data_IF_267705082272
#
_entry.id   IF_267705082272
#
_cell.length_a   1.000
_cell.length_b   1.000
_cell.length_c   1.000
_cell.angle_alpha   90.00
_cell.angle_beta   90.00
_cell.angle_gamma   90.00
#
_symmetry.space_group_name_H-M   'P 1'
#
loop_
_entity.id
_entity.type
_entity.pdbx_description
1 polymer ?
#
# COMPACT_ATOMS: atom_id res chain seq x y z
N UNK A 1 -19.72 -17.55 -29.68
CA UNK A 1 -19.45 -16.54 -29.49
C UNK A 1 -18.33 -16.02 -28.19
N UNK A 2 -17.06 -15.96 -28.84
CA UNK A 2 -15.84 -16.30 -28.36
C UNK A 2 -15.53 -14.69 -27.20
N UNK A 3 -16.02 -14.65 -25.88
CA UNK A 3 -15.92 -13.65 -25.10
C UNK A 3 -13.84 -13.39 -25.14
N UNK A 4 -13.60 -12.44 -25.90
CA UNK A 4 -12.01 -12.10 -26.12
C UNK A 4 -11.91 -11.25 -24.34
N UNK A 5 -11.66 -11.38 -23.39
CA UNK A 5 -10.94 -10.86 -22.41
C UNK A 5 -10.33 -10.00 -22.97
N UNK A 6 -10.87 -8.47 -22.90
CA UNK A 6 -10.46 -7.50 -23.11
C UNK A 6 -9.17 -6.71 -21.74
N UNK A 7 -7.98 -7.24 -21.81
CA UNK A 7 -7.05 -7.10 -21.33
C UNK A 7 -5.87 -5.93 -21.56
N UNK A 8 -6.91 -4.37 -21.81
CA UNK A 8 -6.37 -3.19 -21.63
C UNK A 8 -6.13 -2.75 -20.68
N UNK A 9 -4.87 -2.94 -20.18
CA UNK A 9 -4.23 -2.31 -19.61
C UNK A 9 -2.93 -3.45 -19.07
N UNK A 10 -1.56 -2.58 -19.59
CA UNK A 10 -0.18 -2.90 -19.28
C UNK A 10 0.18 -2.09 -18.15
N UNK A 11 -0.89 -2.46 -17.31
CA UNK A 11 -0.17 -1.47 -15.64
C UNK A 11 1.00 -2.45 -15.24
N UNK A 12 2.19 -1.41 -15.72
CA UNK A 12 3.42 -2.38 -15.62
C UNK A 12 4.10 -2.03 -13.94
N UNK A 13 3.17 -1.74 -13.44
CA UNK A 13 3.86 -1.83 -11.66
C UNK A 13 3.68 -2.73 -11.04
N UNK A 14 4.46 -2.99 -9.88
CA UNK A 14 4.85 -4.25 -9.59
C UNK A 14 3.61 -4.15 -8.25
N UNK A 15 2.72 -5.04 -7.91
CA UNK A 15 2.13 -5.24 -6.48
C UNK A 15 2.75 -5.58 -5.49
N UNK A 16 2.27 -4.67 -4.79
CA UNK A 16 3.12 -4.80 -3.23
C UNK A 16 2.10 -6.07 -2.11
N UNK A 17 2.54 -7.19 -2.35
CA UNK A 17 1.79 -8.26 -1.05
C UNK A 17 1.62 -8.06 0.33
N UNK A 18 0.80 -6.71 0.88
CA UNK A 18 0.22 -7.26 1.94
C UNK A 18 0.19 -7.95 2.41
N UNK A 19 0.81 -8.60 3.82
CA UNK A 19 0.22 -9.50 4.78
C UNK A 19 0.06 -8.83 6.35
N UNK A 20 -1.02 -9.18 6.99
CA UNK A 20 -1.34 -9.06 8.22
C UNK A 20 -0.36 -9.66 9.14
N UNK A 21 0.76 -8.64 10.05
CA UNK A 21 1.98 -9.01 10.84
C UNK A 21 1.26 -9.58 12.22
N UNK A 22 0.05 -9.42 12.63
CA UNK A 22 -0.22 -9.59 14.37
C UNK A 22 -1.77 -10.60 13.84
N UNK A 23 -1.63 -11.43 15.22
CA UNK A 23 -3.03 -12.25 15.19
C UNK A 23 -3.89 -11.35 15.63
N UNK A 24 -4.85 -11.40 14.49
CA UNK A 24 -6.41 -11.02 14.79
C UNK A 24 -7.41 -11.48 15.79
N UNK A 25 -7.74 -10.26 16.81
CA UNK A 25 -9.01 -10.94 17.68
C UNK A 25 -9.98 -10.71 16.70
N UNK A 26 -10.80 -11.57 16.74
CA UNK A 26 -11.70 -11.80 15.59
C UNK A 26 -12.59 -11.09 14.99
N UNK A 27 -12.89 -9.65 15.63
CA UNK A 27 -13.63 -8.87 15.64
C UNK A 27 -13.14 -7.14 14.80
N UNK A 28 -11.61 -7.50 14.65
CA UNK A 28 -11.46 -5.99 13.40
C UNK A 28 -11.64 -5.98 12.56
N UNK A 29 -12.43 -4.93 12.16
CA UNK A 29 -12.81 -4.29 11.22
C UNK A 29 -11.51 -3.62 10.61
N UNK A 30 -11.03 -3.54 8.75
CA UNK A 30 -10.11 -2.87 8.51
C UNK A 30 -10.65 -2.21 7.25
N UNK A 31 -10.53 -1.11 6.58
CA UNK A 31 -10.58 -0.78 4.94
C UNK A 31 -9.65 -1.49 4.24
N UNK A 32 -9.99 -2.42 3.11
CA UNK A 32 -9.04 -3.06 2.42
C UNK A 32 -8.08 -1.91 1.16
N UNK A 33 -6.77 -2.27 1.22
CA UNK A 33 -6.24 -1.76 -0.11
C UNK A 33 -5.51 -2.25 -0.81
N UNK A 34 -5.28 -1.74 -1.63
CA UNK A 34 -4.06 -2.11 -2.58
C UNK A 34 -3.33 -1.24 -3.05
N UNK A 35 -2.10 -2.04 -3.11
CA UNK A 35 -0.96 -1.01 -3.21
C UNK A 35 -0.08 -1.39 -4.69
N UNK A 36 0.26 -0.59 -5.43
CA UNK A 36 1.26 -0.99 -6.46
C UNK A 36 2.45 -0.21 -6.77
N UNK A 37 3.07 -0.31 -6.69
CA UNK A 37 4.94 0.12 -7.05
C UNK A 37 4.85 0.90 -8.59
N UNK A 38 4.11 1.54 -9.19
CA UNK A 38 4.25 2.19 -10.62
C UNK A 38 5.00 3.46 -10.65
N UNK A 39 6.24 3.22 -11.15
CA UNK A 39 7.60 4.35 -11.76
C UNK A 39 7.92 4.32 -10.33
N UNK A 40 8.28 5.66 -10.09
CA UNK A 40 8.54 6.13 -8.46
C UNK A 40 7.63 6.59 -7.49
N UNK A 41 6.51 6.11 -7.87
CA UNK A 41 5.76 5.94 -6.78
C UNK A 41 4.87 4.77 -6.38
N UNK A 42 4.35 4.74 -4.75
CA UNK A 42 3.61 4.03 -4.79
C UNK A 42 1.94 4.52 -4.71
N UNK A 43 1.36 4.03 -5.44
CA UNK A 43 -0.09 4.33 -6.01
C UNK A 43 -0.88 3.38 -4.67
N UNK A 44 -1.82 3.56 -3.70
CA UNK A 44 -2.65 2.96 -2.97
C UNK A 44 -3.94 3.39 -3.25
N UNK A 45 -4.94 2.23 -3.43
CA UNK A 45 -6.15 2.37 -3.50
C UNK A 45 -7.03 1.86 -2.60
N UNK A 46 -7.96 2.77 -1.83
CA UNK A 46 -8.67 2.18 -0.89
C UNK A 46 -10.02 1.44 -1.32
N UNK A 47 -10.46 0.52 -1.15
CA UNK A 47 -11.78 -0.34 -1.16
C UNK A 47 -13.22 0.47 -0.43
N UNK A 48 -12.76 0.97 0.61
CA UNK A 48 -13.91 1.44 1.41
C UNK A 48 -13.55 3.19 1.62
N UNK A 49 -14.36 3.87 2.70
CA UNK A 49 -13.99 5.28 3.40
C UNK A 49 -14.15 4.94 4.78
N UNK A 50 -13.26 5.96 5.63
CA UNK A 50 -13.52 6.06 7.26
C UNK A 50 -13.00 7.83 7.41
N UNK A 51 -13.76 8.30 8.25
CA UNK A 51 -13.70 9.35 8.75
C UNK A 51 -12.36 9.68 9.76
N UNK A 52 -11.95 8.03 9.97
CA UNK A 52 -10.67 8.07 10.95
C UNK A 52 -9.73 7.85 10.31
N UNK A 53 -8.22 8.44 10.59
CA UNK A 53 -6.94 8.14 10.46
C UNK A 53 -6.48 7.11 10.11
N UNK A 54 -5.87 6.25 8.24
CA UNK A 54 -4.91 5.74 8.68
C UNK A 54 -3.04 6.18 8.86
N UNK A 55 -2.22 5.21 8.72
CA UNK A 55 -1.29 5.66 8.89
C UNK A 55 -0.34 4.92 7.78
N UNK A 56 0.60 5.45 6.88
CA UNK A 56 1.68 4.93 5.82
C UNK A 56 3.13 5.30 6.73
N UNK A 57 3.88 3.98 6.43
CA UNK A 57 5.32 4.00 6.58
C UNK A 57 5.37 3.35 5.70
N UNK A 58 7.45 3.94 5.32
CA UNK A 58 7.85 3.16 4.41
C UNK A 58 9.15 3.14 5.49
N UNK A 59 9.55 2.03 5.23
CA UNK A 59 11.08 1.61 6.50
C UNK A 59 12.30 0.76 5.43
N UNK A 60 13.49 1.10 5.54
CA UNK A 60 14.25 0.87 4.77
C UNK A 60 14.63 -0.78 5.19
N UNK A 61 15.78 -0.91 5.01
CA UNK A 61 16.44 -1.86 4.64
C UNK A 61 16.77 -2.62 6.09
N UNK A 62 17.26 -1.41 6.83
CA UNK A 62 17.35 -1.37 8.30
C UNK A 62 16.35 -1.44 9.28
N UNK A 63 15.18 -1.06 8.68
CA UNK A 63 13.90 -1.01 10.00
C UNK A 63 14.02 0.70 9.77
N UNK A 64 14.58 1.39 9.80
CA UNK A 64 14.49 2.89 9.86
C UNK A 64 13.12 3.73 9.04
N UNK A 65 12.29 4.00 9.73
CA UNK A 65 11.31 4.68 8.87
C UNK A 65 11.66 6.05 7.96
N UNK A 66 11.40 5.95 6.84
CA UNK A 66 12.13 6.96 6.15
C UNK A 66 11.11 7.52 5.51
N UNK A 67 9.96 7.19 5.72
CA UNK A 67 8.06 7.75 5.02
C UNK A 67 7.18 7.51 6.33
N UNK A 68 6.99 9.05 6.64
CA UNK A 68 4.99 8.69 7.38
C UNK A 68 4.46 9.52 7.12
N UNK A 69 3.40 9.38 6.85
CA UNK A 69 1.98 10.11 6.80
C UNK A 69 0.75 9.61 7.34
N UNK A 70 -0.32 10.61 7.99
CA UNK A 70 -1.63 10.35 8.14
C UNK A 70 -2.44 10.56 6.92
N UNK A 71 -3.39 9.43 6.28
CA UNK A 71 -4.32 9.93 5.52
C UNK A 71 -5.84 9.65 5.71
N UNK A 72 -7.19 10.48 5.17
CA UNK A 72 -8.38 9.76 5.85
C UNK A 72 -8.61 8.93 4.40
N UNK A 73 -9.10 8.11 4.52
CA UNK A 73 -9.35 6.62 3.69
C UNK A 73 -10.70 7.32 2.81
N UNK A 74 -10.39 7.05 1.31
CA UNK A 74 -11.74 7.90 1.10
C UNK A 74 -11.30 6.21 -0.72
N UNK A 75 -12.21 6.14 -1.33
CA UNK A 75 -12.59 5.25 -2.44
C UNK A 75 -12.17 5.77 -3.26
N UNK A 76 -12.45 7.46 -3.45
CA UNK A 76 -12.62 7.97 -5.04
C UNK A 76 -10.84 8.70 -5.15
N UNK A 77 -10.14 8.31 -4.38
CA UNK A 77 -8.92 8.85 -4.63
C UNK A 77 -7.62 8.29 -4.62
N UNK A 78 -7.03 8.01 -5.82
CA UNK A 78 -5.20 7.15 -5.59
C UNK A 78 -4.60 7.95 -4.38
N UNK A 79 -4.50 7.29 -3.49
CA UNK A 79 -3.11 7.82 -2.67
C UNK A 79 -1.80 7.67 -2.90
N UNK A 80 -0.94 9.02 -3.05
CA UNK A 80 0.23 8.61 -3.61
C UNK A 80 1.94 8.64 -2.69
N UNK A 81 1.96 7.70 -2.79
CA UNK A 81 3.78 7.74 -1.89
C UNK A 81 4.88 8.09 -3.26
N UNK A 82 5.58 9.27 -2.84
CA UNK A 82 6.54 9.55 -3.59
C UNK A 82 7.81 9.14 -2.97
N UNK A 83 8.13 8.38 -3.97
CA UNK A 83 9.21 7.84 -3.79
C UNK A 83 10.67 8.77 -4.58
N UNK A 84 10.85 10.02 -5.14
CA UNK A 84 12.14 10.65 -5.42
C UNK A 84 12.53 11.30 -4.27
N UNK A 85 13.82 10.68 -4.49
CA UNK A 85 15.10 10.55 -3.53
C UNK A 85 15.22 9.45 -2.57
N UNK A 86 14.69 8.42 -2.56
CA UNK A 86 14.72 7.49 -2.12
C UNK A 86 15.45 6.29 -3.01
N UNK A 87 16.86 5.88 -1.96
CA UNK A 87 18.50 4.72 -2.31
C UNK A 87 17.31 3.76 -3.33
N UNK A 88 17.86 3.24 -4.40
CA UNK A 88 17.73 1.74 -5.04
C UNK A 88 17.79 0.83 -3.80
N UNK A 89 17.06 -0.50 -3.56
CA UNK A 89 17.32 -1.46 -2.27
C UNK A 89 15.77 -2.45 -2.10
N UNK A 90 15.88 -2.37 -1.09
CA UNK A 90 14.45 -3.04 -0.19
C UNK A 90 14.48 -2.09 1.00
N UNK A 91 12.87 -2.47 0.54
CA UNK A 91 11.90 -1.67 1.58
C UNK A 91 10.52 -2.12 2.12
N UNK A 92 10.04 -1.69 3.25
CA UNK A 92 8.59 -2.58 3.72
C UNK A 92 7.45 -1.04 3.72
N UNK A 93 6.43 -1.13 3.07
CA UNK A 93 5.17 -0.62 2.95
C UNK A 93 4.11 -0.75 4.15
N UNK A 94 4.42 -0.13 5.28
CA UNK A 94 3.39 -0.62 6.22
C UNK A 94 1.93 -0.14 6.14
N UNK A 95 1.05 -0.71 6.56
CA UNK A 95 -0.47 -0.04 6.67
C UNK A 95 -0.77 -0.26 8.27
N UNK A 96 -1.29 0.84 8.55
CA UNK A 96 -1.46 0.65 10.05
C UNK A 96 -2.72 1.04 10.28
N UNK A 97 -3.74 0.27 10.49
CA UNK A 97 -5.37 1.49 11.07
C UNK A 97 -5.71 0.36 12.03
N UNK A 98 -6.01 1.03 13.03
CA UNK A 98 -6.11 1.46 14.34
C UNK A 98 -4.75 -0.18 15.11
N UNK A 99 -5.58 -1.16 15.19
CA UNK A 99 -4.62 -2.01 15.87
C UNK A 99 -4.22 -2.96 15.05
N UNK A 100 -4.41 -2.84 13.69
CA UNK A 100 -4.18 -3.73 12.73
C UNK A 100 -2.66 -3.23 12.10
N UNK A 101 -1.84 -4.07 11.97
CA UNK A 101 -0.50 -3.42 10.85
C UNK A 101 -0.28 -4.64 9.58
N UNK A 102 -0.68 -3.90 8.45
CA UNK A 102 -0.13 -4.63 7.38
C UNK A 102 1.59 -4.58 6.67
N UNK A 103 2.16 -5.51 6.22
CA UNK A 103 3.02 -5.26 5.51
C UNK A 103 3.41 -6.37 4.13
N UNK A 104 4.18 -5.21 3.60
CA UNK A 104 4.19 -5.63 2.11
C UNK A 104 5.73 -5.06 1.83
N UNK A 105 6.77 -5.97 1.03
CA UNK A 105 7.90 -5.90 0.87
C UNK A 105 7.78 -4.95 -0.46
N UNK A 106 8.89 -4.19 -1.18
CA UNK A 106 9.02 -3.87 -2.77
C UNK A 106 10.31 -3.44 -2.32
N UNK A 107 10.80 -2.92 -3.66
CA UNK A 107 12.38 -2.85 -4.17
C UNK A 107 12.27 -2.07 -5.41
N UNK A 108 13.41 -0.67 -4.98
CA UNK A 108 13.19 0.19 -6.01
C UNK A 108 14.51 -0.18 -6.48
N UNK A 109 14.80 -0.10 -8.34
CA UNK A 109 15.45 -0.53 -8.77
C UNK A 109 16.57 0.54 -9.01
#
# INVERSE_FOLDING_TARGET
MTMEANCLSSHRGKYIQLKIWDHLKKDIVFIPIEAVLEGNNIEVQFFGKSNEPTTFQVKDKNGNIVFQDMVIPDKQEIYKIDLDGFKAGQYELLYIEKDVTFIGEFEIE
#
